data_IF_440798554215
#
_entry.id   IF_440798554215
#
_cell.length_a   1.000
_cell.length_b   1.000
_cell.length_c   1.000
_cell.angle_alpha   90.00
_cell.angle_beta   90.00
_cell.angle_gamma   90.00
#
_symmetry.space_group_name_H-M   'P 1'
#
loop_
_entity.id
_entity.type
_entity.pdbx_description
1 polymer ?
#
# COMPACT_ATOMS: atom_id res chain seq x y z
N UNK A 1 5.13 19.00 41.26
CA UNK A 1 4.69 18.32 39.56
C UNK A 1 5.82 19.00 39.20
N UNK A 2 7.16 17.87 38.73
CA UNK A 2 8.49 18.17 38.11
C UNK A 2 8.03 18.11 36.81
N UNK A 3 8.71 19.24 35.86
CA UNK A 3 8.94 19.46 34.59
C UNK A 3 9.73 18.43 33.50
N UNK A 4 10.11 17.07 34.51
CA UNK A 4 10.76 16.07 33.52
C UNK A 4 9.58 14.98 33.21
N UNK A 5 8.44 14.94 33.27
CA UNK A 5 7.37 13.82 33.22
C UNK A 5 6.41 14.61 31.14
N UNK A 6 6.83 15.53 31.43
CA UNK A 6 6.00 16.60 30.09
C UNK A 6 6.72 16.19 28.98
N UNK A 7 8.42 16.49 29.32
CA UNK A 7 9.05 16.61 27.91
C UNK A 7 9.20 15.30 27.38
N UNK A 8 9.25 14.04 28.45
CA UNK A 8 9.04 12.32 28.12
C UNK A 8 7.84 12.34 27.29
N UNK A 9 6.68 12.66 27.41
CA UNK A 9 5.39 12.65 26.77
C UNK A 9 5.08 13.22 25.68
N UNK A 10 5.80 14.62 25.50
CA UNK A 10 5.80 15.06 24.24
C UNK A 10 7.00 14.33 23.03
N UNK A 11 8.05 13.77 23.58
CA UNK A 11 8.71 13.20 22.36
C UNK A 11 8.61 11.76 21.91
N UNK A 12 7.64 11.06 23.35
CA UNK A 12 7.20 9.90 22.62
C UNK A 12 5.96 10.23 21.51
N UNK A 13 4.80 11.15 22.11
CA UNK A 13 3.36 11.50 21.35
C UNK A 13 4.61 11.66 19.95
N UNK A 14 5.70 13.04 19.82
CA UNK A 14 5.67 13.47 18.46
C UNK A 14 7.23 12.15 17.73
N UNK A 15 7.33 11.03 17.77
CA UNK A 15 8.12 10.07 17.59
C UNK A 15 6.74 8.73 17.07
N UNK A 16 5.49 8.80 17.82
CA UNK A 16 4.56 8.18 17.37
C UNK A 16 3.73 8.64 15.96
N UNK A 17 3.67 9.93 16.22
CA UNK A 17 3.13 10.42 14.85
C UNK A 17 4.12 10.65 14.06
N UNK A 18 5.04 10.47 13.53
CA UNK A 18 6.51 10.14 12.96
C UNK A 18 6.44 8.54 12.19
N UNK A 19 6.02 7.99 13.00
CA UNK A 19 6.19 6.60 12.88
C UNK A 19 4.88 6.42 11.98
N UNK A 20 3.22 7.12 12.69
CA UNK A 20 2.11 6.84 11.52
C UNK A 20 2.49 7.38 10.28
N UNK A 21 3.32 8.66 9.65
CA UNK A 21 3.03 8.90 8.86
C UNK A 21 3.83 8.21 8.12
N UNK A 22 5.26 7.69 8.51
CA UNK A 22 5.74 6.95 8.07
C UNK A 22 5.25 5.26 7.34
N UNK A 23 4.48 4.74 8.24
CA UNK A 23 3.26 3.37 7.55
C UNK A 23 2.40 3.84 6.86
N UNK A 24 1.67 5.16 6.92
CA UNK A 24 0.77 5.61 6.36
C UNK A 24 1.68 5.93 4.62
N UNK A 25 2.83 6.79 4.38
CA UNK A 25 3.03 6.50 3.47
C UNK A 25 3.85 4.96 2.77
N UNK A 26 3.96 3.93 3.49
CA UNK A 26 4.68 2.70 2.99
C UNK A 26 3.19 1.97 2.36
N UNK A 27 2.35 2.30 3.23
CA UNK A 27 0.64 1.61 2.98
C UNK A 27 0.44 2.31 1.75
N UNK A 28 0.31 3.71 1.35
CA UNK A 28 0.29 4.30 -0.14
C UNK A 28 1.37 3.74 -0.79
N UNK A 29 2.40 3.62 -0.42
CA UNK A 29 3.15 3.07 -1.52
C UNK A 29 2.83 1.61 -2.33
N UNK A 30 2.55 0.81 -1.11
CA UNK A 30 1.68 -0.82 -1.45
C UNK A 30 0.08 -0.43 -2.42
N UNK A 31 -0.41 0.33 -2.03
CA UNK A 31 -1.91 -0.01 -2.67
C UNK A 31 -1.57 0.93 -3.92
N UNK A 32 -0.70 1.84 -4.30
CA UNK A 32 -0.21 2.77 -5.48
C UNK A 32 0.44 1.57 -6.48
N UNK A 33 1.42 1.11 -6.12
CA UNK A 33 1.91 0.11 -6.97
C UNK A 33 1.50 -1.07 -7.35
N UNK A 34 0.09 -1.96 -6.56
CA UNK A 34 -0.52 -2.75 -6.68
C UNK A 34 -1.55 -2.38 -7.56
N UNK A 35 -2.35 -0.83 -7.71
CA UNK A 35 -3.21 -0.51 -8.49
C UNK A 35 -2.27 -0.15 -10.17
N UNK A 36 -0.77 0.43 -10.05
CA UNK A 36 -0.14 0.12 -11.11
C UNK A 36 0.12 -0.94 -12.23
N UNK A 37 0.15 -1.80 -11.22
CA UNK A 37 0.41 -3.60 -11.61
C UNK A 37 -1.50 -3.95 -12.11
N UNK A 38 -1.95 -3.72 -11.81
CA UNK A 38 -3.29 -4.45 -12.29
C UNK A 38 -3.70 -3.75 -13.01
N UNK A 39 -3.49 -2.25 -13.35
CA UNK A 39 -3.75 -1.39 -14.45
C UNK A 39 -2.78 -1.58 -15.58
N UNK A 40 -1.67 -2.42 -15.68
CA UNK A 40 -0.48 -2.44 -16.25
C UNK A 40 0.27 -1.09 -16.57
N UNK A 41 0.40 -0.61 -15.72
CA UNK A 41 1.09 1.10 -15.79
C UNK A 41 1.97 1.36 -16.10
N UNK A 42 2.94 1.00 -16.80
CA UNK A 42 4.35 1.32 -17.02
C UNK A 42 5.23 2.41 -17.31
N UNK A 43 5.16 3.34 -15.91
CA UNK A 43 5.79 4.51 -15.93
C UNK A 43 6.35 4.40 -14.35
N UNK A 44 7.24 5.44 -14.22
CA UNK A 44 8.04 6.17 -12.84
C UNK A 44 6.78 6.83 -12.43
N UNK A 45 6.58 6.78 -10.62
CA UNK A 45 5.69 7.87 -10.35
C UNK A 45 5.78 8.80 -10.22
N UNK A 46 4.88 9.79 -10.99
CA UNK A 46 5.10 10.99 -11.62
C UNK A 46 5.19 11.97 -10.05
N UNK A 47 6.12 12.72 -10.24
CA UNK A 47 6.28 13.88 -8.88
C UNK A 47 5.27 14.86 -8.36
N UNK A 48 4.22 14.75 -8.79
CA UNK A 48 3.24 14.95 -8.42
C UNK A 48 2.53 14.33 -7.02
N UNK A 49 3.22 13.13 -7.13
CA UNK A 49 2.40 11.80 -5.94
C UNK A 49 3.08 12.24 -4.67
N UNK A 50 2.48 12.92 -3.88
CA UNK A 50 3.78 13.71 -2.86
C UNK A 50 3.75 12.34 -2.03
N UNK A 51 2.19 11.43 -1.56
CA UNK A 51 1.99 10.46 -0.60
C UNK A 51 2.94 9.37 -0.96
N UNK A 52 3.38 9.18 -2.01
CA UNK A 52 4.20 7.93 -2.66
C UNK A 52 5.61 8.64 -1.72
N UNK A 53 6.13 7.89 -1.05
CA UNK A 53 7.29 8.36 0.33
C UNK A 53 8.71 7.59 -0.25
N UNK A 54 8.82 6.81 -0.67
CA UNK A 54 9.86 6.06 -1.13
C UNK A 54 10.60 6.60 -2.12
N UNK A 55 11.68 7.19 -1.68
CA UNK A 55 12.08 7.25 -3.34
C UNK A 55 13.29 6.63 -4.32
N UNK A 56 13.89 5.82 -3.18
CA UNK A 56 15.01 5.08 -4.28
C UNK A 56 13.56 4.20 -5.53
N UNK A 57 12.37 3.56 -4.91
CA UNK A 57 11.45 3.05 -5.99
C UNK A 57 11.00 3.93 -7.10
N UNK A 58 10.63 5.28 -6.79
CA UNK A 58 10.27 6.04 -7.53
C UNK A 58 9.97 6.07 -9.13
N UNK A 59 11.69 5.93 -9.31
CA UNK A 59 12.22 6.08 -10.88
C UNK A 59 11.88 4.85 -11.36
N UNK A 60 11.55 4.00 -10.90
CA UNK A 60 11.61 2.75 -11.55
C UNK A 60 10.08 2.32 -12.22
N UNK A 61 10.11 2.16 -14.02
CA UNK A 61 8.80 2.10 -14.34
C UNK A 61 7.72 1.14 -13.99
N UNK A 62 8.70 -0.14 -14.04
CA UNK A 62 7.62 -1.51 -13.37
C UNK A 62 7.27 -1.49 -11.71
N UNK A 63 5.92 -1.65 -11.44
CA UNK A 63 5.47 -1.68 -10.36
C UNK A 63 5.99 -3.02 -9.41
N UNK A 64 6.29 -3.92 -10.29
CA UNK A 64 6.85 -5.01 -9.80
C UNK A 64 8.20 -4.96 -9.20
N UNK A 65 9.05 -4.34 -10.17
CA UNK A 65 10.57 -3.66 -9.94
C UNK A 65 10.42 -2.69 -8.79
N UNK A 66 9.32 -1.82 -8.32
CA UNK A 66 9.43 -0.87 -7.04
C UNK A 66 9.08 -1.87 -6.13
N UNK A 67 8.08 -2.79 -5.96
CA UNK A 67 7.90 -3.96 -5.07
C UNK A 67 9.16 -4.34 -4.49
N UNK A 68 9.38 -4.92 -5.28
CA UNK A 68 11.00 -5.55 -4.59
C UNK A 68 11.96 -4.93 -4.08
N UNK A 69 11.80 -3.82 -3.87
CA UNK A 69 12.69 -2.96 -2.85
C UNK A 69 11.90 -3.03 -1.50
N UNK A 70 10.74 -3.36 -1.42
CA UNK A 70 10.34 -2.89 0.16
C UNK A 70 9.39 -4.21 0.16
N UNK A 71 8.93 -5.26 -0.25
CA UNK A 71 7.88 -6.32 -0.36
C UNK A 71 8.43 -7.54 0.06
N UNK A 72 8.04 -8.12 0.73
CA UNK A 72 8.82 -9.68 0.86
C UNK A 72 8.96 -10.54 -0.65
N UNK A 73 10.00 -10.68 -1.44
CA UNK A 73 10.09 -11.36 -2.61
C UNK A 73 9.02 -12.53 -2.53
N UNK A 74 9.12 -13.25 -1.04
CA UNK A 74 7.98 -14.34 -1.41
C UNK A 74 6.44 -14.41 -1.66
N UNK A 75 6.26 -12.98 -0.86
CA UNK A 75 5.09 -12.55 -0.81
C UNK A 75 4.82 -12.15 -2.41
N UNK A 76 5.53 -11.52 -3.28
CA UNK A 76 5.41 -10.64 -4.33
C UNK A 76 5.63 -12.07 -5.53
N UNK A 77 6.40 -12.85 -5.09
CA UNK A 77 6.18 -14.49 -6.32
C UNK A 77 4.76 -15.00 -6.32
N UNK A 78 4.00 -15.23 -4.93
CA UNK A 78 3.19 -15.60 -4.62
C UNK A 78 1.98 -14.59 -5.63
N UNK A 79 2.05 -13.06 -5.34
CA UNK A 79 1.58 -12.51 -6.22
C UNK A 79 1.24 -12.64 -7.77
N UNK A 80 2.65 -12.83 -8.46
CA UNK A 80 3.03 -12.80 -9.25
C UNK A 80 2.35 -14.00 -10.12
N UNK A 81 2.38 -15.23 -9.64
CA UNK A 81 1.66 -16.42 -9.97
C UNK A 81 0.24 -16.10 -9.83
N UNK A 82 -0.69 -16.14 -8.98
CA UNK A 82 -2.00 -15.67 -8.88
C UNK A 82 -2.26 -14.28 -9.73
N UNK A 83 -1.84 -13.58 -10.51
CA UNK A 83 -2.21 -12.65 -11.19
C UNK A 83 -1.68 -13.09 -12.58
N UNK A 84 -1.11 -13.99 -12.90
CA UNK A 84 -0.18 -14.68 -14.12
C UNK A 84 -1.40 -14.65 -15.18
N UNK A 85 -2.57 -15.48 -14.79
CA UNK A 85 -4.09 -15.73 -15.77
C UNK A 85 -4.91 -14.68 -16.01
N UNK A 86 -4.79 -13.38 -15.25
CA UNK A 86 -5.01 -12.52 -15.07
C UNK A 86 -4.47 -11.68 -16.59
N UNK A 87 -3.24 -11.23 -16.58
CA UNK A 87 -2.07 -11.02 -17.23
C UNK A 87 -2.17 -11.33 -18.84
N UNK A 88 -2.60 -12.29 -18.43
CA UNK A 88 -2.22 -13.69 -20.16
C UNK A 88 -3.60 -13.34 -20.62
N UNK A 89 -4.81 -13.19 -19.88
CA UNK A 89 -5.88 -13.03 -20.77
C UNK A 89 -5.78 -11.90 -21.65
N UNK A 90 -5.14 -10.87 -21.46
CA UNK A 90 -4.45 -9.23 -21.98
C UNK A 90 -5.42 -8.54 -21.34
N UNK A 91 -6.23 -8.89 -20.11
CA UNK A 91 -6.48 -7.67 -19.06
C UNK A 91 -6.19 -6.82 -18.74
N UNK A 92 -6.90 -5.96 -18.31
CA UNK A 92 -6.42 -4.50 -17.47
C UNK A 92 -7.59 -4.08 -16.98
N UNK A 93 -7.17 -3.30 -15.45
CA UNK A 93 -8.26 -2.68 -14.73
C UNK A 93 -7.75 -1.15 -15.22
N UNK A 94 -9.30 -0.31 -15.40
CA UNK A 94 -9.60 0.74 -14.94
C UNK A 94 -9.56 1.13 -13.42
N UNK A 95 -9.05 1.28 -12.96
CA UNK A 95 -9.18 1.47 -11.20
C UNK A 95 -10.10 2.53 -10.62
N UNK A 96 -11.07 2.68 -10.10
CA UNK A 96 -11.15 3.99 -9.70
C UNK A 96 -12.17 3.23 -7.66
N UNK A 97 -10.84 4.00 -7.10
CA UNK A 97 -10.85 3.59 -5.81
C UNK A 97 -11.90 5.34 -5.28
N UNK A 98 -12.67 4.76 -4.09
CA UNK A 98 -13.41 5.71 -3.65
C UNK A 98 -12.74 6.31 -2.40
N UNK A 99 -13.51 6.74 -1.31
CA UNK A 99 -12.95 7.31 -0.05
C UNK A 99 -12.26 6.11 0.66
N UNK A 100 -10.95 6.38 1.01
CA UNK A 100 -10.36 5.26 2.45
C UNK A 100 -11.07 5.81 3.64
N UNK A 101 -11.15 4.77 4.22
CA UNK A 101 -11.37 4.78 5.71
C UNK A 101 -9.63 5.49 6.47
N UNK A 102 -9.85 6.10 7.54
CA UNK A 102 -8.48 6.26 8.10
C UNK A 102 -7.67 4.53 8.14
N UNK A 103 -6.33 5.02 8.29
CA UNK A 103 -5.48 3.65 8.56
C UNK A 103 -5.90 3.58 9.83
N UNK A 104 -6.27 2.34 10.41
CA UNK A 104 -6.13 1.66 11.33
C UNK A 104 -4.61 1.13 11.29
N UNK A 105 -4.20 1.09 12.85
CA UNK A 105 -2.54 0.70 13.13
C UNK A 105 -2.29 0.53 14.43
N UNK A 106 -1.97 -1.00 15.02
CA UNK A 106 -1.60 -1.82 15.52
C UNK A 106 -0.25 -2.28 15.70
N UNK A 107 0.24 -1.61 16.91
CA UNK A 107 1.58 -2.33 17.40
C UNK A 107 2.65 -0.60 17.09
N UNK A 108 2.27 0.25 16.87
CA UNK A 108 3.13 1.56 16.82
C UNK A 108 3.71 1.78 18.04
N UNK A 109 3.03 1.63 19.28
CA UNK A 109 3.65 2.23 20.86
C UNK A 109 4.92 0.71 21.12
N UNK A 110 4.96 -0.09 20.45
CA UNK A 110 6.01 -1.11 21.04
C UNK A 110 7.71 -0.77 21.13
N UNK A 111 7.92 -0.52 19.88
CA UNK A 111 9.24 -0.45 19.52
C UNK A 111 9.70 -1.70 18.45
N UNK A 112 9.50 -2.64 19.10
CA UNK A 112 9.78 -3.74 18.69
C UNK A 112 9.27 -5.06 18.32
N UNK A 113 7.83 -4.67 18.17
CA UNK A 113 6.29 -5.62 17.61
C UNK A 113 6.71 -5.40 16.08
N UNK A 114 6.03 -6.41 15.31
CA UNK A 114 5.40 -6.16 14.21
C UNK A 114 4.19 -5.10 14.05
N UNK A 115 4.02 -3.85 13.29
CA UNK A 115 2.59 -3.26 12.79
C UNK A 115 2.29 -3.92 11.98
N UNK A 116 0.77 -3.53 12.31
CA UNK A 116 -0.04 -4.09 11.19
C UNK A 116 -0.90 -3.18 11.42
N UNK A 117 -1.30 -2.91 10.20
CA UNK A 117 -1.66 -1.76 9.33
C UNK A 117 -2.74 -2.33 8.99
N UNK A 118 -4.29 -1.47 8.60
CA UNK A 118 -5.38 -1.96 8.02
C UNK A 118 -5.75 -0.58 7.29
N UNK A 119 -6.17 -0.68 6.19
CA UNK A 119 -6.79 0.36 5.11
C UNK A 119 -7.93 0.08 4.27
N UNK A 120 -8.75 0.40 5.04
CA UNK A 120 -10.14 0.43 3.79
C UNK A 120 -10.51 1.05 2.90
N UNK A 121 -10.89 0.69 1.35
CA UNK A 121 -11.56 1.41 0.55
C UNK A 121 -12.35 0.69 -0.49
N UNK A 122 -13.41 1.93 -0.55
CA UNK A 122 -14.24 1.04 -1.61
C UNK A 122 -13.73 1.41 -3.10
N UNK A 123 -14.27 0.62 -4.19
CA UNK A 123 -13.81 0.01 -5.44
C UNK A 123 -14.86 0.04 -6.12
N UNK A 124 -14.66 0.92 -7.55
CA UNK A 124 -15.54 0.68 -8.51
C UNK A 124 -15.02 0.57 -9.93
N UNK A 125 -14.18 -0.19 -9.99
CA UNK A 125 -13.28 -0.43 -11.13
C UNK A 125 -14.07 -0.89 -12.21
N UNK A 126 -13.52 -0.95 -13.50
CA UNK A 126 -13.97 -1.42 -14.88
C UNK A 126 -12.79 -2.27 -15.26
N UNK A 127 -13.53 -3.90 -15.80
CA UNK A 127 -12.50 -4.76 -16.75
C UNK A 127 -12.30 -3.83 -17.83
N UNK A 128 -11.08 -3.90 -18.61
CA UNK A 128 -10.59 -3.35 -19.77
C UNK A 128 -10.53 -4.26 -20.98
N UNK A 129 -11.19 -4.37 -21.89
CA UNK A 129 -11.18 -5.42 -22.52
C UNK A 129 -9.72 -5.40 -23.58
N UNK A 130 -9.67 -6.44 -24.76
CA UNK A 130 -8.77 -6.47 -25.54
C UNK A 130 -9.24 -5.52 -26.94
N UNK A 131 -10.42 -5.20 -26.92
CA UNK A 131 -10.91 -4.01 -27.60
C UNK A 131 -11.31 -2.27 -26.88
N UNK A 132 -10.68 -2.28 -25.75
CA UNK A 132 -10.38 -1.07 -24.93
C UNK A 132 -12.00 -0.97 -24.22
N UNK A 133 -12.78 -2.02 -24.37
CA UNK A 133 -14.42 -1.63 -23.70
C UNK A 133 -14.18 -1.52 -22.27
N UNK A 134 -15.27 -0.61 -21.36
CA UNK A 134 -15.20 -0.86 -19.95
C UNK A 134 -16.53 -1.77 -19.49
N UNK A 135 -15.79 -2.02 -19.04
CA UNK A 135 -17.15 -3.38 -18.05
C UNK A 135 -16.91 -3.44 -16.98
N UNK A 136 -17.76 -2.65 -16.35
CA UNK A 136 -18.37 -1.97 -14.94
C UNK A 136 -18.43 -3.28 -13.88
N UNK A 137 -17.46 -3.48 -13.13
CA UNK A 137 -17.47 -4.12 -11.65
C UNK A 137 -18.47 -4.03 -10.59
N UNK A 138 -19.15 -4.71 -9.66
CA UNK A 138 -20.30 -4.39 -8.73
C UNK A 138 -19.05 -3.32 -7.86
N UNK A 139 -19.79 -2.49 -7.24
CA UNK A 139 -19.53 -1.87 -5.88
C UNK A 139 -18.50 -2.46 -4.86
N UNK A 140 -17.59 -2.68 -4.25
CA UNK A 140 -16.92 -3.70 -3.04
C UNK A 140 -16.06 -2.60 -2.46
N UNK A 141 -16.50 -3.32 -1.18
CA UNK A 141 -15.41 -2.56 -0.15
C UNK A 141 -14.89 -3.56 0.40
N UNK A 142 -13.16 -3.35 0.17
CA UNK A 142 -12.08 -4.04 0.57
C UNK A 142 -10.83 -3.62 1.86
N UNK A 143 -10.78 -4.30 2.51
CA UNK A 143 -9.55 -4.13 3.40
C UNK A 143 -8.30 -4.78 2.98
N UNK A 144 -7.01 -3.70 2.88
CA UNK A 144 -5.69 -4.24 3.00
C UNK A 144 -5.02 -4.32 3.87
N UNK A 145 -4.70 -5.27 4.36
CA UNK A 145 -4.38 -5.85 6.07
C UNK A 145 -2.36 -5.84 5.67
N UNK A 146 -1.83 -4.71 6.15
CA UNK A 146 -0.52 -5.19 6.21
C UNK A 146 0.18 -5.53 7.15
N UNK A 147 1.45 -6.10 7.28
CA UNK A 147 2.18 -6.78 8.50
C UNK A 147 3.52 -5.81 8.12
N UNK A 148 4.47 -5.02 8.80
CA UNK A 148 5.20 -4.46 8.24
C UNK A 148 6.12 -4.55 9.07
N UNK A 149 7.59 -4.85 8.83
CA UNK A 149 8.64 -4.55 9.97
C UNK A 149 8.79 -3.36 11.09
N UNK A 150 9.43 -3.78 11.86
CA UNK A 150 9.69 -2.77 13.34
C UNK A 150 10.17 -1.35 12.77
N UNK A 151 10.82 -1.35 12.00
CA UNK A 151 11.69 -0.48 11.37
C UNK A 151 10.93 0.31 10.19
N UNK A 152 9.94 -0.08 9.61
CA UNK A 152 8.64 0.46 8.61
C UNK A 152 9.34 0.81 7.63
N UNK A 153 10.46 -0.50 7.00
CA UNK A 153 11.15 -0.24 5.23
C UNK A 153 10.55 -1.34 4.92
N UNK A 154 10.11 -2.16 5.40
CA UNK A 154 9.10 -3.41 4.96
C UNK A 154 7.79 -3.85 5.37
N UNK A 155 7.24 -4.16 4.20
CA UNK A 155 5.93 -5.51 4.21
C UNK A 155 5.98 -6.85 3.82
N UNK A 156 6.34 -7.16 5.28
CA UNK A 156 6.28 -8.53 5.44
C UNK A 156 5.42 -9.47 5.19
N UNK A 157 4.27 -8.95 5.41
CA UNK A 157 3.14 -9.83 4.72
C UNK A 157 2.07 -8.35 3.97
N UNK A 158 1.37 -8.57 3.20
CA UNK A 158 -0.24 -8.03 3.04
C UNK A 158 -1.42 -9.21 2.57
N UNK A 159 -2.45 -8.84 3.04
CA UNK A 159 -3.61 -9.49 2.13
C UNK A 159 -4.53 -8.45 2.09
N UNK A 160 -5.68 -8.94 0.72
CA UNK A 160 -7.13 -7.74 0.55
C UNK A 160 -7.74 -8.74 0.32
N UNK A 161 -8.67 -8.53 1.61
CA UNK A 161 -10.34 -9.07 1.87
C UNK A 161 -11.20 -8.34 1.51
N UNK A 162 -12.73 -8.80 1.47
CA UNK A 162 -14.00 -8.26 1.31
C UNK A 162 -13.89 -7.57 2.68
N UNK A 163 -14.34 -6.32 2.68
CA UNK A 163 -14.51 -5.53 4.20
C UNK A 163 -15.73 -5.73 4.59
#
# INVERSE_FOLDING_TARGET
>A
MTPRGRRSRQTLRAATEEREEALRGLCFCLLYDLCAWLTRARRPVPAGVREYRLQAPRHLPGPEDRMRLYLNPELLALWEQALAPYFESGASLSLELGEAAPLGAEGLEGGDARVRAELRFSERSSLVDEEGRRHPLPLRNWVLEAWVSSDLEQVENACLRPA
#
